data_IF_945076608842
#
_entry.id   IF_945076608842
#
_cell.length_a   1.000
_cell.length_b   1.000
_cell.length_c   1.000
_cell.angle_alpha   90.00
_cell.angle_beta   90.00
_cell.angle_gamma   90.00
#
_symmetry.space_group_name_H-M   'P 1'
#
loop_
_entity.id
_entity.type
_entity.pdbx_description
1 polymer ?
#
# COMPACT_ATOMS: atom_id res chain seq x y z
N UNK A 1 -19.72 -28.53 -17.31
CA UNK A 1 -20.54 -26.74 -16.65
C UNK A 1 -19.64 -26.04 -17.04
N UNK A 2 -20.23 -24.82 -18.06
CA UNK A 2 -18.56 -23.76 -18.59
C UNK A 2 -18.69 -22.84 -17.33
N UNK A 3 -17.23 -22.88 -16.76
CA UNK A 3 -16.81 -21.98 -15.44
C UNK A 3 -17.02 -20.72 -16.65
N UNK A 4 -17.71 -19.79 -16.44
CA UNK A 4 -17.37 -18.42 -16.83
C UNK A 4 -16.24 -17.89 -16.47
N UNK A 5 -15.24 -17.67 -17.17
CA UNK A 5 -13.84 -16.91 -16.51
C UNK A 5 -15.16 -15.57 -15.64
N UNK A 6 -13.90 -15.31 -14.64
CA UNK A 6 -14.30 -13.84 -14.33
C UNK A 6 -14.15 -12.67 -14.91
N UNK A 7 -15.25 -11.81 -15.70
CA UNK A 7 -15.01 -11.21 -16.63
C UNK A 7 -13.96 -9.47 -16.21
N UNK A 8 -12.71 -9.96 -15.54
CA UNK A 8 -11.90 -8.91 -15.19
C UNK A 8 -10.68 -9.43 -15.38
N UNK A 9 -10.65 -10.47 -15.49
CA UNK A 9 -9.02 -10.92 -16.50
C UNK A 9 -8.19 -10.03 -17.61
N UNK A 10 -7.63 -9.01 -17.99
CA UNK A 10 -7.36 -8.19 -18.74
C UNK A 10 -6.89 -9.85 -19.42
N UNK A 11 -7.33 -9.37 -20.89
CA UNK A 11 -6.23 -10.14 -22.15
C UNK A 11 -4.64 -9.79 -22.08
N UNK A 12 -3.89 -10.71 -22.24
CA UNK A 12 -2.27 -10.23 -22.12
C UNK A 12 -2.03 -9.36 -23.06
N UNK A 13 -2.50 -9.23 -24.38
CA UNK A 13 -2.19 -8.15 -25.26
C UNK A 13 -2.84 -6.61 -24.62
N UNK A 14 -3.70 -6.76 -23.60
CA UNK A 14 -4.74 -5.34 -22.96
C UNK A 14 -3.81 -5.20 -22.04
N UNK A 15 -3.11 -5.65 -21.22
CA UNK A 15 -1.99 -5.41 -20.20
C UNK A 15 -0.56 -5.21 -20.25
N UNK A 16 -0.18 -5.73 -21.81
CA UNK A 16 0.83 -5.33 -22.36
C UNK A 16 1.25 -4.23 -23.15
N UNK A 17 -0.15 -3.24 -23.19
CA UNK A 17 -0.25 -1.78 -23.99
C UNK A 17 -0.09 -0.86 -22.48
N UNK A 18 -0.58 -1.60 -21.66
CA UNK A 18 -0.19 0.07 -20.38
C UNK A 18 1.41 -0.06 -20.37
N UNK A 19 1.46 1.17 -19.92
CA UNK A 19 3.27 1.46 -19.86
C UNK A 19 3.37 0.79 -18.36
N UNK A 20 4.61 1.06 -18.19
CA UNK A 20 5.32 0.13 -16.86
C UNK A 20 5.25 0.80 -15.76
N UNK A 21 5.31 0.40 -14.73
CA UNK A 21 4.86 0.91 -13.37
C UNK A 21 6.33 2.32 -13.38
N UNK A 22 7.76 1.72 -13.75
CA UNK A 22 8.59 3.19 -13.79
C UNK A 22 8.12 4.19 -14.39
N UNK A 23 7.48 4.10 -15.65
CA UNK A 23 7.17 4.62 -16.93
C UNK A 23 5.86 5.69 -16.26
N UNK A 24 5.31 5.14 -15.83
CA UNK A 24 3.73 5.68 -15.12
C UNK A 24 4.28 6.68 -14.15
N UNK A 25 5.08 6.28 -13.09
CA UNK A 25 5.54 6.79 -12.19
C UNK A 25 6.60 8.50 -12.24
N UNK A 26 7.29 7.94 -13.37
CA UNK A 26 8.35 8.74 -14.19
C UNK A 26 7.01 10.35 -15.28
N UNK A 27 6.53 9.69 -15.54
CA UNK A 27 5.09 10.63 -16.07
C UNK A 27 4.48 11.57 -14.62
N UNK A 28 4.01 10.63 -13.92
CA UNK A 28 3.68 11.70 -13.05
C UNK A 28 4.45 12.74 -12.14
N UNK A 29 5.90 12.46 -11.92
CA UNK A 29 6.54 13.17 -11.42
C UNK A 29 7.03 14.40 -12.41
N UNK A 30 7.04 14.10 -13.69
CA UNK A 30 7.48 15.30 -14.87
C UNK A 30 5.82 16.24 -14.69
N UNK A 31 5.09 15.85 -15.12
CA UNK A 31 3.73 16.60 -15.12
C UNK A 31 3.08 16.75 -14.27
N UNK A 32 3.61 16.32 -12.58
CA UNK A 32 3.15 16.97 -11.54
C UNK A 32 4.10 17.25 -10.12
N UNK A 33 5.41 16.66 -10.57
CA UNK A 33 6.32 16.90 -9.65
C UNK A 33 6.39 16.28 -8.08
N UNK A 34 5.59 15.43 -8.27
CA UNK A 34 5.32 14.61 -7.05
C UNK A 34 4.73 13.09 -7.50
N UNK A 35 4.88 11.86 -6.80
CA UNK A 35 3.91 10.58 -6.91
C UNK A 35 3.77 10.50 -5.18
N UNK A 36 2.16 10.10 -5.48
CA UNK A 36 1.41 9.53 -4.33
C UNK A 36 0.85 7.93 -4.22
N UNK A 37 0.84 7.75 -2.52
CA UNK A 37 1.27 6.29 -2.29
C UNK A 37 -0.42 6.50 -1.45
N UNK A 38 -1.51 5.62 -1.38
CA UNK A 38 -2.64 5.12 -0.78
C UNK A 38 -2.35 3.79 0.09
N UNK A 39 -2.26 4.33 1.37
CA UNK A 39 -2.21 2.80 2.17
C UNK A 39 -3.55 2.81 3.06
N UNK A 40 -4.56 1.55 2.95
CA UNK A 40 -5.36 1.48 4.09
C UNK A 40 -5.16 0.25 4.96
N UNK A 41 -4.58 1.20 6.88
CA UNK A 41 -4.89 0.37 7.99
C UNK A 41 -5.84 -0.42 8.79
N UNK A 42 -6.01 -1.50 8.45
CA UNK A 42 -6.60 -2.26 9.27
C UNK A 42 -6.74 -2.14 10.90
N UNK A 43 -7.23 -1.75 11.20
CA UNK A 43 -6.82 -1.83 12.92
C UNK A 43 -7.05 -3.01 13.81
N UNK A 44 -6.45 -3.34 14.00
CA UNK A 44 -6.31 -4.29 15.00
C UNK A 44 -7.44 -4.22 16.44
N UNK A 45 -8.21 -5.22 16.90
CA UNK A 45 -9.04 -5.22 17.45
C UNK A 45 -9.12 -6.86 18.46
N UNK A 46 -8.73 -7.14 19.68
CA UNK A 46 -8.90 -8.10 20.69
C UNK A 46 -9.63 -7.61 21.62
N UNK A 47 -10.91 -8.49 21.97
CA UNK A 47 -11.57 -8.67 23.14
C UNK A 47 -10.41 -9.56 24.26
N UNK A 48 -9.89 -8.51 24.81
CA UNK A 48 -8.72 -9.30 26.12
C UNK A 48 -8.53 -8.50 26.99
N UNK A 49 -9.64 -8.51 27.71
CA UNK A 49 -9.54 -6.94 28.88
C UNK A 49 -8.25 -6.41 29.20
N UNK A 50 -7.45 -5.83 29.01
CA UNK A 50 -6.67 -4.97 29.37
C UNK A 50 -5.08 -5.21 28.27
N UNK A 51 -5.16 -5.30 27.05
CA UNK A 51 -4.22 -5.28 26.16
C UNK A 51 -4.12 -3.78 25.32
N UNK A 52 -3.06 -3.34 26.14
CA UNK A 52 -2.95 -1.74 25.81
C UNK A 52 -2.66 -1.55 24.04
N UNK A 53 -2.45 -2.43 23.54
CA UNK A 53 -2.44 -2.16 22.28
C UNK A 53 -3.31 -2.93 21.30
N UNK A 54 -4.61 -3.42 21.73
CA UNK A 54 -5.50 -4.20 20.48
C UNK A 54 -6.74 -3.56 20.78
N UNK A 55 -6.92 -2.02 21.08
CA UNK A 55 -8.45 -1.19 20.76
C UNK A 55 -8.18 -1.09 19.33
N UNK A 56 -9.54 -1.44 18.71
CA UNK A 56 -9.80 -1.40 17.29
C UNK A 56 -10.30 0.24 17.03
N UNK A 57 -10.94 0.85 17.88
CA UNK A 57 -11.60 2.18 18.10
C UNK A 57 -10.47 2.84 18.87
N UNK A 58 -9.56 3.04 18.81
CA UNK A 58 -8.31 4.14 19.53
C UNK A 58 -7.29 3.72 18.56
N UNK A 59 -6.84 4.95 17.34
CA UNK A 59 -5.69 4.31 16.85
C UNK A 59 -4.48 4.92 17.66
N UNK A 60 -4.62 5.64 18.44
CA UNK A 60 -3.42 6.29 19.41
C UNK A 60 -2.74 5.48 19.71
N UNK A 61 -3.40 4.05 20.12
CA UNK A 61 -2.75 3.04 20.70
C UNK A 61 -2.59 1.87 20.38
N UNK A 62 -3.22 1.36 18.64
CA UNK A 62 -3.50 0.42 18.33
C UNK A 62 -2.40 0.21 17.58
N UNK A 63 -1.55 -1.13 17.21
CA UNK A 63 -0.58 -1.73 17.15
C UNK A 63 -0.21 -0.85 15.23
N UNK A 64 -0.85 -1.01 14.65
CA UNK A 64 -0.86 -0.89 13.08
C UNK A 64 -0.97 0.55 13.07
N UNK A 65 -0.87 1.58 14.33
CA UNK A 65 -1.33 2.58 13.28
C UNK A 65 -0.59 3.82 14.58
N UNK A 66 -0.93 3.91 16.13
CA UNK A 66 -0.25 5.18 16.77
C UNK A 66 0.71 4.27 18.11
N UNK A 67 0.60 2.98 18.23
CA UNK A 67 1.92 2.37 18.91
C UNK A 67 3.03 1.66 18.25
N UNK A 68 3.62 2.20 19.14
CA UNK A 68 5.30 1.27 18.43
C UNK A 68 5.49 1.48 17.21
N UNK A 69 5.60 0.65 16.33
CA UNK A 69 6.07 0.74 14.87
C UNK A 69 4.50 0.52 14.02
N UNK A 70 3.46 1.05 14.51
CA UNK A 70 2.53 1.57 13.58
C UNK A 70 2.93 2.72 12.95
N UNK A 71 2.27 2.76 11.69
CA UNK A 71 2.09 4.08 10.59
C UNK A 71 2.61 5.20 11.23
N UNK A 72 1.27 5.69 12.06
CA UNK A 72 1.44 7.19 12.44
C UNK A 72 2.31 7.26 13.80
N UNK A 73 3.34 6.24 13.70
CA UNK A 73 4.52 6.62 14.46
C UNK A 73 5.45 6.36 13.99
N UNK A 74 5.52 5.09 13.34
CA UNK A 74 6.92 4.93 12.56
C UNK A 74 7.50 6.07 11.93
N UNK A 75 6.42 5.98 10.30
CA UNK A 75 7.19 6.93 9.60
C UNK A 75 7.73 8.49 9.69
N UNK A 76 7.08 9.14 10.80
CA UNK A 76 7.94 10.40 11.04
C UNK A 76 8.73 10.11 11.87
N UNK A 77 9.28 9.04 12.11
CA UNK A 77 10.46 8.27 13.16
C UNK A 77 11.35 7.96 12.27
N UNK A 78 11.14 7.62 11.53
CA UNK A 78 11.88 7.15 10.43
C UNK A 78 12.61 8.07 8.98
N UNK A 79 14.02 7.91 8.92
CA UNK A 79 14.48 9.14 7.97
C UNK A 79 13.78 9.74 7.13
N UNK A 80 13.74 11.60 7.44
CA UNK A 80 13.35 12.56 6.36
C UNK A 80 12.20 12.63 6.16
N UNK A 81 11.13 11.65 6.80
CA UNK A 81 9.94 11.90 6.52
C UNK A 81 9.32 12.59 7.68
N UNK A 82 8.12 13.77 6.98
CA UNK A 82 8.01 14.31 7.51
C UNK A 82 6.11 14.57 7.45
N UNK A 83 5.53 14.37 8.58
CA UNK A 83 3.88 14.53 8.72
C UNK A 83 3.30 16.04 8.31
N UNK A 84 2.50 16.50 7.00
CA UNK A 84 2.11 17.01 6.73
C UNK A 84 0.78 17.35 6.98
N UNK A 85 0.06 16.29 7.26
CA UNK A 85 -1.54 16.67 7.48
C UNK A 85 -2.22 15.60 8.33
N UNK A 86 -2.88 15.80 9.61
CA UNK A 86 -3.50 14.74 10.10
C UNK A 86 -5.22 15.16 10.41
N UNK A 87 -6.29 14.37 9.87
CA UNK A 87 -7.45 14.58 10.58
C UNK A 87 -7.89 13.37 11.27
N UNK A 88 -9.34 13.04 11.77
CA UNK A 88 -10.07 11.98 12.35
C UNK A 88 -10.99 11.49 10.66
N UNK A 89 -10.30 11.59 9.93
CA UNK A 89 -11.37 10.57 8.26
C UNK A 89 -12.30 11.72 8.19
N UNK A 90 -13.13 10.72 7.42
CA UNK A 90 -14.36 11.35 7.18
C UNK A 90 -15.68 10.62 8.46
N UNK A 91 -15.02 10.19 9.39
CA UNK A 91 -16.41 9.90 10.37
C UNK A 91 -16.84 8.82 10.37
N UNK A 92 -16.80 8.35 9.04
CA UNK A 92 -17.41 6.89 9.17
C UNK A 92 -16.06 5.55 9.08
N UNK A 93 -16.00 4.89 8.44
CA UNK A 93 -15.13 3.43 8.52
C UNK A 93 -13.72 3.77 8.74
N UNK A 94 -13.23 4.74 8.12
CA UNK A 94 -11.90 5.31 8.56
C UNK A 94 -12.38 6.85 9.46
N UNK A 95 -11.04 6.31 10.63
CA UNK A 95 -11.28 6.92 11.96
C UNK A 95 -9.91 8.07 11.93
N UNK A 96 -8.59 7.51 11.36
CA UNK A 96 -7.65 8.30 11.16
C UNK A 96 -7.17 8.66 9.74
N UNK A 97 -6.47 9.67 9.31
CA UNK A 97 -5.35 9.87 8.63
C UNK A 97 -4.43 10.93 8.86
N UNK A 98 -3.30 10.08 8.50
CA UNK A 98 -2.09 11.03 8.07
C UNK A 98 -1.51 10.95 6.94
N UNK A 99 -1.43 12.18 6.32
CA UNK A 99 -0.11 12.59 5.07
C UNK A 99 1.56 12.94 5.57
N UNK A 100 1.82 12.01 4.88
CA UNK A 100 3.29 12.31 5.09
C UNK A 100 4.11 12.79 3.85
N UNK A 101 4.93 13.17 4.26
CA UNK A 101 5.84 13.78 2.95
C UNK A 101 7.67 13.88 2.82
N UNK A 102 8.45 13.30 1.50
CA UNK A 102 9.50 12.89 1.86
C UNK A 102 9.90 13.68 0.33
N UNK A 103 10.86 14.58 0.00
CA UNK A 103 11.57 15.39 -0.82
C UNK A 103 12.91 14.24 -0.93
N UNK A 104 12.49 13.95 -2.52
CA UNK A 104 13.40 13.08 -3.25
C UNK A 104 14.45 13.37 -4.61
N UNK A 105 15.83 13.55 -4.32
CA UNK A 105 16.79 13.84 -5.13
C UNK A 105 16.79 12.50 -5.96
N UNK A 106 16.68 12.31 -7.33
CA UNK A 106 16.65 11.43 -8.21
C UNK A 106 18.17 10.55 -8.28
N UNK A 107 17.89 9.09 -7.96
CA UNK A 107 18.83 8.06 -8.33
C UNK A 107 19.36 7.67 -9.65
N UNK A 108 20.15 7.13 -9.68
CA UNK A 108 20.83 6.47 -10.87
C UNK A 108 19.50 6.07 -11.81
N UNK A 109 19.07 4.94 -10.65
CA UNK A 109 17.25 4.25 -11.42
C UNK A 109 16.57 5.42 -11.94
N UNK A 110 16.17 6.27 -11.14
CA UNK A 110 15.09 7.52 -11.48
C UNK A 110 15.51 8.09 -12.68
N UNK A 111 16.83 8.40 -13.06
CA UNK A 111 17.72 9.53 -14.41
C UNK A 111 17.78 7.98 -15.29
N UNK A 112 17.76 6.62 -15.06
CA UNK A 112 17.52 5.88 -16.11
C UNK A 112 15.58 5.88 -17.02
N UNK A 113 15.06 6.41 -15.90
CA UNK A 113 13.61 6.44 -16.20
C UNK A 113 13.40 8.15 -16.93
N UNK A 114 14.46 8.55 -16.97
CA UNK A 114 14.17 9.86 -17.36
C UNK A 114 14.11 10.78 -16.13
N UNK A 115 13.87 10.38 -15.06
CA UNK A 115 13.59 11.56 -13.74
C UNK A 115 14.69 11.85 -13.43
N UNK A 116 14.61 13.27 -13.81
CA UNK A 116 16.41 14.31 -13.89
C UNK A 116 16.05 15.59 -12.54
N UNK A 117 15.09 15.84 -12.24
CA UNK A 117 14.58 16.75 -11.00
C UNK A 117 14.42 16.21 -9.73
N UNK A 118 14.33 17.18 -8.54
CA UNK A 118 13.59 16.64 -7.57
C UNK A 118 12.03 16.52 -7.59
N UNK A 119 11.65 15.74 -6.80
CA UNK A 119 10.12 15.54 -6.58
C UNK A 119 9.79 15.03 -5.22
N UNK A 120 8.41 15.29 -4.87
CA UNK A 120 8.36 14.65 -3.56
C UNK A 120 7.15 13.45 -3.61
N UNK A 121 7.60 12.77 -2.72
CA UNK A 121 6.93 11.62 -2.29
C UNK A 121 5.38 11.99 -1.00
N UNK A 122 3.97 11.61 -2.00
CA UNK A 122 3.28 11.79 -0.19
C UNK A 122 2.48 10.27 -0.24
N UNK A 123 2.46 10.37 1.26
CA UNK A 123 2.12 8.75 1.39
C UNK A 123 0.41 9.22 2.55
N UNK A 124 -0.65 8.84 1.30
CA UNK A 124 -1.83 8.89 2.32
C UNK A 124 -2.00 7.73 3.42
N UNK A 125 -2.66 7.53 4.71
CA UNK A 125 -2.21 6.86 5.46
C UNK A 125 -3.95 6.56 5.87
N UNK A 126 -4.82 5.67 5.94
CA UNK A 126 -6.20 5.77 6.28
C UNK A 126 -6.28 4.53 7.11
N UNK A 127 -6.67 4.89 8.57
CA UNK A 127 -6.98 4.10 9.53
C UNK A 127 -8.33 3.77 10.02
N UNK A 128 -8.72 2.65 9.31
CA UNK A 128 -9.99 1.74 9.55
C UNK A 128 -10.26 1.17 10.61
N UNK A 129 -11.68 1.16 10.91
CA UNK A 129 -11.71 0.64 12.44
C UNK A 129 -11.94 -1.04 12.03
N UNK A 130 -11.98 -1.91 13.12
CA UNK A 130 -11.98 -3.25 13.51
C UNK A 130 -13.38 -3.37 12.92
N UNK A 131 -14.06 -3.31 12.78
CA UNK A 131 -15.42 -3.99 11.95
C UNK A 131 -15.39 -3.81 10.78
N UNK A 132 -14.81 -2.83 9.91
CA UNK A 132 -14.59 -2.63 8.34
C UNK A 132 -13.32 -3.19 7.98
N UNK A 133 -12.98 -4.52 8.34
CA UNK A 133 -11.75 -5.23 7.87
C UNK A 133 -11.56 -5.14 6.70
N UNK A 134 -13.03 -5.76 5.80
CA UNK A 134 -13.72 -6.42 4.51
C UNK A 134 -13.43 -5.20 3.69
N UNK A 135 -13.60 -4.03 3.77
CA UNK A 135 -13.79 -3.14 3.08
C UNK A 135 -12.04 -2.20 3.18
N UNK A 136 -11.84 -2.16 4.12
CA UNK A 136 -10.17 -1.81 4.78
C UNK A 136 -9.51 -2.83 3.29
N UNK A 137 -9.52 -3.93 3.44
CA UNK A 137 -8.86 -4.82 2.38
C UNK A 137 -9.56 -4.75 0.95
N UNK A 138 -10.66 -4.08 0.38
CA UNK A 138 -11.51 -4.09 -0.38
C UNK A 138 -10.88 -2.26 -1.12
N UNK A 139 -10.89 -1.65 -0.57
CA UNK A 139 -10.36 -0.33 -0.85
C UNK A 139 -8.81 -0.23 -1.65
N UNK A 140 -7.43 -0.73 -1.55
CA UNK A 140 -6.97 -0.30 -2.45
C UNK A 140 -6.87 -0.88 -3.82
N UNK A 141 -7.93 -2.39 -4.06
CA UNK A 141 -7.97 -2.64 -5.53
C UNK A 141 -9.18 -1.52 -6.03
N UNK A 142 -10.43 -0.91 -5.51
CA UNK A 142 -11.21 -0.13 -5.97
C UNK A 142 -10.38 1.21 -6.19
N UNK A 143 -9.24 1.79 -5.84
CA UNK A 143 -8.30 2.99 -5.47
C UNK A 143 -7.55 2.70 -6.72
N UNK A 144 -6.94 1.32 -7.09
CA UNK A 144 -6.40 1.25 -8.48
C UNK A 144 -7.60 0.81 -9.42
N UNK A 145 -8.80 -0.01 -9.34
CA UNK A 145 -8.94 -0.23 -10.65
C UNK A 145 -10.45 0.78 -11.43
N UNK A 146 -11.07 1.30 -10.19
CA UNK A 146 -12.33 2.18 -10.55
C UNK A 146 -12.14 3.69 -10.27
N UNK A 147 -10.44 4.41 -9.77
CA UNK A 147 -9.83 5.64 -10.04
C UNK A 147 -10.31 6.62 -9.69
N UNK A 148 -11.20 6.56 -8.11
CA UNK A 148 -11.77 7.44 -7.92
C UNK A 148 -10.76 7.96 -6.80
N UNK A 149 -10.68 9.12 -7.42
CA UNK A 149 -9.53 10.25 -6.74
C UNK A 149 -10.14 10.54 -5.23
N UNK A 150 -8.96 10.60 -4.44
CA UNK A 150 -9.15 11.76 -3.27
C UNK A 150 -8.17 12.79 -2.87
N UNK A 151 -9.09 14.26 -3.26
CA UNK A 151 -8.08 14.83 -2.87
C UNK A 151 -7.94 15.64 -1.58
N UNK A 152 -6.74 16.07 -1.22
CA UNK A 152 -6.29 16.97 -0.16
C UNK A 152 -5.51 18.17 -0.14
N UNK A 153 -6.36 19.22 0.66
CA UNK A 153 -4.85 20.53 0.63
C UNK A 153 -4.02 20.36 1.39
N UNK A 154 -2.81 19.85 0.99
CA UNK A 154 -1.15 20.10 1.53
C UNK A 154 -0.67 21.23 1.13
N UNK A 155 -0.65 22.36 2.23
CA UNK A 155 0.27 23.33 2.40
C UNK A 155 0.46 24.36 1.41
N UNK A 156 -1.15 24.73 0.35
CA UNK A 156 -1.43 25.39 -0.92
C UNK A 156 -1.00 24.32 -1.77
N UNK A 157 -0.74 23.32 -2.33
CA UNK A 157 -1.27 22.62 -3.03
C UNK A 157 -2.14 21.15 -3.03
N UNK A 158 -3.10 21.23 -4.27
CA UNK A 158 -4.57 19.80 -4.06
C UNK A 158 -3.24 18.80 -4.22
N UNK A 159 -3.03 17.61 -3.08
CA UNK A 159 -2.66 16.27 -3.87
C UNK A 159 -3.30 15.28 -3.88
N UNK A 160 -3.42 14.43 -5.34
CA UNK A 160 -4.49 13.44 -5.57
C UNK A 160 -4.05 11.93 -4.67
N UNK A 161 -4.73 11.13 -4.10
CA UNK A 161 -4.44 10.10 -3.74
C UNK A 161 -5.81 8.72 -3.97
N UNK A 162 -6.03 7.84 -3.77
CA UNK A 162 -6.63 6.66 -4.44
C UNK A 162 -6.45 6.53 -5.67
N UNK A 163 -7.65 6.89 -6.45
CA UNK A 163 -6.83 6.75 -7.73
C UNK A 163 -5.97 7.58 -8.46
N UNK A 164 -5.68 8.33 -7.96
CA UNK A 164 -4.32 9.20 -8.28
C UNK A 164 -2.95 8.64 -7.89
N UNK A 165 -2.65 7.85 -6.59
CA UNK A 165 -1.85 7.13 -6.44
C UNK A 165 -1.34 6.01 -7.83
N UNK A 166 0.20 6.32 -7.79
CA UNK A 166 0.77 5.63 -8.25
C UNK A 166 1.22 3.77 -7.27
N UNK A 167 1.10 3.82 -6.28
CA UNK A 167 1.30 3.09 -5.40
C UNK A 167 -0.21 2.67 -4.22
N UNK A 168 -1.20 1.39 -4.09
CA UNK A 168 -2.25 1.26 -3.28
C UNK A 168 -1.80 0.23 -2.32
N UNK A 169 -2.12 0.43 -1.24
CA UNK A 169 -2.09 -1.27 -0.64
C UNK A 169 -2.89 -1.03 0.71
N UNK A 170 -2.59 -2.47 1.23
CA UNK A 170 -3.32 -2.66 2.60
C UNK A 170 -2.14 -3.23 3.64
N UNK A 171 -2.22 -2.42 4.72
CA UNK A 171 -1.43 -3.21 6.40
C UNK A 171 -2.26 -3.48 7.52
N UNK A 172 -2.20 -4.93 7.49
CA UNK A 172 -3.10 -5.11 9.20
C UNK A 172 -3.15 -6.66 9.11
N UNK A 173 -4.93 -7.45 9.65
CA UNK A 173 -4.92 -8.63 9.65
C UNK A 173 -5.34 -8.92 7.95
N UNK A 174 -5.15 -10.18 7.75
CA UNK A 174 -5.31 -10.94 6.77
C UNK A 174 -7.30 -11.21 7.27
N UNK A 175 -8.53 -10.59 7.16
CA UNK A 175 -9.33 -11.41 7.35
C UNK A 175 -10.30 -12.41 6.71
N UNK A 176 -9.41 -12.76 5.16
CA UNK A 176 -9.61 -13.97 4.45
C UNK A 176 -9.72 -15.28 4.68
N UNK A 177 -8.63 -15.02 6.39
CA UNK A 177 -8.17 -16.37 7.11
C UNK A 177 -9.67 -16.61 8.01
N UNK A 178 -10.74 -15.49 8.05
CA UNK A 178 -11.11 -15.81 9.18
C UNK A 178 -12.93 -16.29 8.08
N UNK A 179 -12.97 -15.34 7.12
CA UNK A 179 -14.14 -15.39 5.87
C UNK A 179 -13.32 -14.79 4.96
N UNK A 180 -13.58 -15.82 4.08
CA UNK A 180 -13.58 -15.35 2.40
C UNK A 180 -14.70 -14.32 1.69
N UNK A 181 -13.89 -13.72 0.79
CA UNK A 181 -14.68 -12.69 0.08
C UNK A 181 -13.82 -12.55 -0.94
N UNK A 182 -14.74 -12.46 -2.10
CA UNK A 182 -14.48 -12.68 -3.72
C UNK A 182 -13.92 -10.87 -3.82
N UNK A 183 -12.55 -10.68 -3.81
CA UNK A 183 -11.95 -9.25 -4.26
C UNK A 183 -12.38 -8.60 -5.71
N UNK A 184 -12.84 -9.29 -6.36
CA UNK A 184 -13.33 -8.36 -7.66
C UNK A 184 -15.13 -8.46 -7.79
N UNK A 185 -15.85 -9.47 -6.79
CA UNK A 185 -17.19 -8.83 -6.74
C UNK A 185 -17.70 -7.69 -7.14
N UNK A 186 -17.21 -6.81 -7.06
CA UNK A 186 -17.95 -5.49 -6.61
C UNK A 186 -17.13 -4.20 -7.77
N UNK A 187 -16.36 -4.62 -9.05
CA UNK A 187 -15.58 -3.82 -9.88
C UNK A 187 -16.46 -3.73 -10.58
N UNK A 188 -18.19 -4.20 -10.97
CA UNK A 188 -18.57 -3.67 -12.05
C UNK A 188 -18.24 -2.34 -12.77
N UNK A 189 -18.09 -2.80 -13.91
CA UNK A 189 -17.93 -1.10 -14.99
C UNK A 189 -16.84 -0.44 -14.72
N UNK A 190 -15.54 -0.73 -13.43
CA UNK A 190 -14.73 -0.43 -13.53
C UNK A 190 -13.47 -1.17 -14.49
N UNK A 191 -12.70 -0.42 -14.34
CA UNK A 191 -11.43 -0.38 -15.66
C UNK A 191 -10.27 0.11 -15.25
N UNK A 192 -8.82 -0.91 -15.14
CA UNK A 192 -7.84 0.10 -15.36
C UNK A 192 -7.55 0.81 -16.22
N UNK A 193 -7.02 2.32 -15.96
CA UNK A 193 -6.77 2.89 -17.16
C UNK A 193 -5.22 3.67 -17.10
N UNK A 194 -4.71 3.44 -16.24
CA UNK A 194 -2.83 3.21 -15.80
C UNK A 194 -2.21 2.13 -15.06
N UNK A 195 -1.36 2.06 -15.14
CA UNK A 195 -0.26 1.47 -14.20
C UNK A 195 -0.23 1.71 -12.88
N UNK A 196 -0.73 0.97 -12.01
CA UNK A 196 -0.86 1.13 -10.43
C UNK A 196 -0.57 -0.07 -10.03
N UNK A 197 1.00 0.48 -8.93
CA UNK A 197 1.38 -0.58 -7.51
C UNK A 197 0.49 -0.96 -6.69
N UNK A 198 0.80 -2.68 -6.21
CA UNK A 198 -0.75 -3.14 -5.35
C UNK A 198 0.24 -4.07 -4.25
N UNK A 199 0.13 -3.65 -3.17
CA UNK A 199 0.51 -4.52 -1.97
C UNK A 199 -0.54 -4.86 -1.18
N UNK A 200 -0.10 -5.74 -0.32
CA UNK A 200 -0.54 -6.50 1.14
C UNK A 200 -0.14 -7.20 1.76
N UNK A 201 0.41 -6.04 2.79
CA UNK A 201 1.77 -6.75 3.87
C UNK A 201 0.54 -7.18 5.08
N UNK A 202 0.03 -8.17 4.63
CA UNK A 202 -0.98 -9.05 5.62
C UNK A 202 -0.84 -10.53 5.55
N UNK A 203 -0.79 -11.50 6.83
CA UNK A 203 -0.34 -12.81 6.60
C UNK A 203 -1.14 -13.42 5.84
N UNK A 204 -0.52 -14.31 4.84
CA UNK A 204 -0.55 -15.20 3.74
C UNK A 204 -1.68 -14.30 2.77
N UNK A 205 -1.66 -13.00 2.29
CA UNK A 205 -1.89 -12.24 1.48
C UNK A 205 -1.84 -13.10 -0.23
N UNK A 206 -0.69 -13.36 -0.55
CA UNK A 206 -0.45 -14.23 -1.52
C UNK A 206 -1.88 -15.48 -1.78
N UNK A 207 -2.24 -16.12 -1.07
CA UNK A 207 -2.83 -16.69 -1.20
C UNK A 207 -3.76 -16.94 -1.90
N UNK A 208 -4.38 -15.58 -1.55
CA UNK A 208 -6.19 -15.46 -1.93
C UNK A 208 -6.33 -14.14 -3.10
N UNK A 209 -5.26 -13.07 -2.85
CA UNK A 209 -5.23 -12.15 -3.51
C UNK A 209 -4.31 -11.81 -4.68
N UNK A 210 -2.39 -12.40 -4.45
CA UNK A 210 -1.77 -11.91 -5.62
C UNK A 210 -2.09 -12.49 -7.07
N UNK A 211 -2.53 -13.77 -7.60
CA UNK A 211 -2.77 -14.35 -8.60
C UNK A 211 -4.28 -13.40 -9.29
N UNK A 212 -5.38 -13.64 -8.52
CA UNK A 212 -6.72 -12.94 -8.90
C UNK A 212 -6.28 -10.79 -9.54
N UNK A 213 -5.49 -10.35 -8.37
CA UNK A 213 -5.35 -9.27 -8.95
C UNK A 213 -3.90 -9.03 -9.82
N UNK A 214 -3.10 -9.54 -10.33
CA UNK A 214 -2.17 -9.78 -11.09
C UNK A 214 -3.02 -9.97 -12.55
N UNK A 215 -3.82 -10.61 -12.74
CA UNK A 215 -4.66 -11.12 -13.22
C UNK A 215 -5.98 -9.95 -14.02
N UNK A 216 -5.58 -8.81 -13.39
CA UNK A 216 -6.72 -7.84 -13.45
C UNK A 216 -5.53 -6.35 -14.46
N UNK A 217 -4.40 -7.13 -14.32
CA UNK A 217 -2.59 -6.30 -15.14
C UNK A 217 -2.20 -5.05 -14.23
N UNK A 218 -2.79 -5.47 -12.82
CA UNK A 218 -2.42 -4.56 -11.67
C UNK A 218 -0.81 -5.14 -11.75
N UNK A 219 0.21 -4.00 -10.99
CA UNK A 219 1.26 -4.44 -11.02
C UNK A 219 1.40 -4.52 -9.51
N UNK A 220 1.90 -6.16 -9.28
CA UNK A 220 2.12 -6.47 -7.89
C UNK A 220 3.19 -5.89 -7.24
N UNK A 221 3.23 -5.48 -6.01
CA UNK A 221 4.57 -4.32 -5.46
C UNK A 221 5.03 -5.47 -4.23
N UNK A 222 4.32 -5.91 -3.57
CA UNK A 222 4.01 -7.36 -2.34
C UNK A 222 3.00 -7.56 -1.58
N UNK A 223 2.99 -8.63 -1.54
CA UNK A 223 2.10 -9.70 -1.15
C UNK A 223 2.60 -10.84 0.16
N UNK A 224 2.48 -11.56 0.76
CA UNK A 224 3.21 -12.37 1.77
C UNK A 224 2.64 -13.66 1.27
N UNK A 225 3.73 -14.67 1.61
CA UNK A 225 3.23 -16.09 1.12
C UNK A 225 3.05 -17.08 2.90
N UNK A 226 3.79 -16.30 3.95
CA UNK A 226 3.25 -17.06 4.88
C UNK A 226 2.90 -15.71 6.13
N UNK A 227 2.81 -16.26 7.38
CA UNK A 227 2.35 -15.49 8.67
C UNK A 227 3.72 -14.69 8.68
N UNK A 228 3.56 -12.89 8.86
CA UNK A 228 4.30 -12.08 9.13
C UNK A 228 3.67 -11.52 10.05
N UNK A 229 4.34 -10.41 11.04
CA UNK A 229 3.67 -8.92 11.63
C UNK A 229 3.69 -8.23 11.00
N UNK A 230 2.89 -7.24 10.68
CA UNK A 230 2.69 -6.56 9.41
C UNK A 230 2.64 -5.21 9.96
N UNK A 231 3.67 -4.65 10.19
CA UNK A 231 3.96 -3.21 10.93
C UNK A 231 4.83 -2.40 9.68
N UNK A 232 4.84 -1.59 10.27
CA UNK A 232 5.09 -0.07 9.84
C UNK A 232 6.28 -0.44 8.73
N UNK A 233 7.56 -0.98 9.53
CA UNK A 233 8.75 -0.77 8.53
C UNK A 233 8.51 -1.66 7.12
N UNK A 234 8.05 -2.71 7.47
CA UNK A 234 7.15 -3.37 6.18
C UNK A 234 7.05 -2.76 4.79
N UNK A 235 6.34 -1.67 5.43
CA UNK A 235 5.43 -0.25 4.12
C UNK A 235 7.52 0.65 3.98
N UNK A 236 7.75 0.81 4.97
CA UNK A 236 8.97 2.03 4.91
C UNK A 236 9.91 1.05 4.09
N UNK A 237 10.38 -0.23 4.00
CA UNK A 237 10.86 -1.09 2.63
C UNK A 237 10.61 -0.94 1.67
N UNK A 238 9.14 -0.99 1.34
CA UNK A 238 8.17 -0.63 0.20
C UNK A 238 8.67 0.78 -0.41
N UNK A 239 8.45 1.39 0.44
CA UNK A 239 8.53 3.35 0.19
C UNK A 239 10.60 3.67 0.01
N UNK A 240 11.18 2.33 0.55
CA UNK A 240 12.96 2.85 0.22
C UNK A 240 13.02 2.43 -0.76
N UNK A 241 12.13 1.24 -1.48
CA UNK A 241 12.34 1.15 -3.26
C UNK A 241 11.56 1.93 -4.27
N UNK A 242 10.87 3.00 -3.45
CA UNK A 242 10.00 3.89 -4.78
C UNK A 242 11.05 5.07 -4.62
N UNK A 243 11.97 5.60 -3.39
CA UNK A 243 12.35 6.77 -2.61
C UNK A 243 13.53 6.57 -4.24
N UNK A 244 14.39 4.73 -4.56
CA UNK A 244 15.29 4.87 -4.52
C UNK A 244 14.90 4.45 -6.68
N UNK A 245 13.55 4.36 -6.77
CA UNK A 245 13.46 3.59 -8.15
C UNK A 245 14.00 2.35 -8.40
N UNK A 246 14.37 1.92 -7.63
CA UNK A 246 14.91 -0.09 -7.42
C UNK A 246 13.42 -0.41 -7.25
N UNK A 247 12.92 -0.74 -8.55
CA UNK A 247 11.26 -1.68 -8.79
C UNK A 247 11.76 -2.69 -8.55
N UNK A 248 10.26 -3.36 -9.04
CA UNK A 248 10.69 -5.15 -9.26
C UNK A 248 10.55 -6.08 -7.75
N UNK A 249 11.97 -6.58 -8.20
CA UNK A 249 12.78 -7.45 -7.38
C UNK A 249 13.31 -5.99 -5.55
N UNK A 250 13.59 -5.11 -5.86
CA UNK A 250 13.85 -4.42 -5.43
C UNK A 250 13.03 -4.03 -4.06
N UNK A 251 11.41 -3.86 -4.50
CA UNK A 251 10.47 -3.96 -3.29
C UNK A 251 10.63 -5.01 -2.37
N UNK A 252 10.31 -6.06 -2.87
CA UNK A 252 10.67 -7.37 -2.19
C UNK A 252 12.25 -7.38 -1.14
N UNK A 253 13.27 -6.70 -1.61
CA UNK A 253 14.56 -7.12 -1.21
C UNK A 253 14.71 -5.74 0.36
N UNK A 254 14.05 -4.60 -0.18
CA UNK A 254 13.92 -3.42 0.58
C UNK A 254 12.72 -4.03 1.39
N UNK A 255 11.87 -4.08 1.37
CA UNK A 255 10.57 -4.96 2.51
C UNK A 255 11.18 -5.70 3.58
N UNK A 256 12.26 -6.87 2.80
CA UNK A 256 12.81 -7.97 3.33
C UNK A 256 14.16 -7.71 4.53
N UNK A 257 14.66 -6.57 4.20
CA UNK A 257 15.57 -5.81 4.58
C UNK A 257 15.49 -4.97 5.91
N UNK A 258 14.35 -4.19 5.71
CA UNK A 258 13.56 -3.62 6.82
C UNK A 258 12.86 -4.44 8.05
N UNK A 259 12.18 -5.57 7.48
CA UNK A 259 11.71 -6.60 8.35
C UNK A 259 12.43 -7.61 9.02
N UNK A 260 13.93 -8.14 8.22
CA UNK A 260 14.99 -8.80 9.13
C UNK A 260 15.77 -7.63 10.10
N UNK A 261 15.52 -6.50 9.73
CA UNK A 261 15.96 -5.34 10.97
C UNK A 261 15.08 -5.15 12.72
N UNK A 262 13.49 -5.51 12.22
CA UNK A 262 12.98 -5.08 13.30
C UNK A 262 12.99 -6.40 14.12
N UNK A 263 12.60 -7.26 13.67
CA UNK A 263 12.04 -8.26 13.76
C UNK A 263 13.12 -9.89 14.07
N UNK A 264 12.87 -9.43 15.53
CA UNK A 264 14.36 -10.11 16.19
C UNK A 264 14.06 -11.87 16.15
N UNK A 265 15.87 -12.31 15.52
CA UNK A 265 15.85 -13.80 15.29
C UNK A 265 15.27 -14.30 13.63
N UNK A 266 14.87 -13.34 12.41
CA UNK A 266 15.12 -13.11 11.06
C UNK A 266 15.60 -13.12 10.74
N UNK A 267 16.61 -13.49 9.77
CA UNK A 267 17.39 -13.86 8.90
C UNK A 267 17.12 -12.84 7.52
N UNK A 268 18.03 -12.15 7.02
CA UNK A 268 17.13 -12.08 5.44
C UNK A 268 16.97 -12.79 4.67
N UNK A 269 17.13 -14.30 4.40
CA UNK A 269 16.91 -14.53 3.05
C UNK A 269 15.26 -14.92 3.73
N UNK A 270 15.32 -15.39 5.31
CA UNK A 270 13.70 -15.98 5.91
C UNK A 270 12.70 -14.87 5.18
N UNK A 271 13.37 -13.62 5.54
CA UNK A 271 12.69 -12.76 5.90
C UNK A 271 12.31 -12.34 4.05
N UNK A 272 13.79 -12.33 2.98
CA UNK A 272 13.20 -12.26 1.41
C UNK A 272 12.11 -13.26 1.06
N UNK A 273 12.57 -14.57 1.61
CA UNK A 273 11.60 -15.58 1.51
C UNK A 273 9.48 -15.62 1.92
N UNK A 274 9.35 -14.63 2.68
CA UNK A 274 8.06 -14.54 3.46
C UNK A 274 7.34 -13.45 2.37
N UNK A 275 8.28 -13.05 1.03
CA UNK A 275 7.61 -11.88 0.11
C UNK A 275 7.53 -12.46 -1.10
N UNK A 276 6.66 -12.02 -1.77
CA UNK A 276 6.18 -12.34 -3.37
C UNK A 276 5.69 -10.63 -4.09
N UNK A 277 6.11 -10.51 -5.16
CA UNK A 277 5.63 -10.37 -6.16
C UNK A 277 5.03 -10.72 -7.45
#
# INVERSE_FOLDING_TARGET
MLTAQPSYALSQAARDELPSLPATIAEDIERHGYVSVTIHVGLFDRDAGGATFADGDDPRTNLYWGALYGIDTHLPNAADWRRVHRDQGQGGHVIARSVFQKHVTPSEHWVAFGVTRPFDIYVLANAWRHDHLVEAMEQPIRDAICGAVTELPIEGRVIEFGGGSAVVGYVGQNHMLDEYWDPLARLDGCHLTRRVGIFYAAPFSAAALHRPLEETGLYSVLFTRNRITPEAYVVDGILDALIIGDLDDGFVDSAAAQYARYQKGVGIETARSLFIR
#
